data_IF_292837681406
#
_entry.id   IF_292837681406
#
_cell.length_a   1.000
_cell.length_b   1.000
_cell.length_c   1.000
_cell.angle_alpha   90.00
_cell.angle_beta   90.00
_cell.angle_gamma   90.00
#
_symmetry.space_group_name_H-M   'P 1'
#
loop_
_entity.id
_entity.type
_entity.pdbx_description
1 polymer ?
#
# COMPACT_ATOMS: atom_id res chain seq x y z
N UNK A 1 -13.83 21.96 16.51
CA UNK A 1 -13.05 20.34 15.70
C UNK A 1 -12.79 21.60 14.77
N UNK A 2 -11.47 21.28 14.97
CA UNK A 2 -10.37 22.06 13.44
C UNK A 2 -10.75 21.24 12.63
N UNK A 3 -11.41 22.04 11.33
CA UNK A 3 -11.72 22.02 9.71
C UNK A 3 -10.70 21.46 9.10
N UNK A 4 -9.72 21.06 9.36
CA UNK A 4 -8.59 20.26 8.56
C UNK A 4 -7.51 19.32 9.73
N UNK A 5 -7.09 18.45 8.79
CA UNK A 5 -5.93 18.10 9.37
C UNK A 5 -4.48 17.73 9.45
N UNK A 6 -4.13 18.77 10.22
CA UNK A 6 -2.76 18.86 9.56
C UNK A 6 -2.05 17.53 9.23
N UNK A 7 -1.08 17.64 8.40
CA UNK A 7 -0.06 16.99 7.79
C UNK A 7 1.08 17.67 8.72
N UNK A 8 1.89 16.88 9.91
CA UNK A 8 2.69 17.10 10.71
C UNK A 8 4.19 17.00 10.98
N UNK A 9 4.05 15.63 10.50
CA UNK A 9 5.22 14.38 10.32
C UNK A 9 4.81 13.57 9.13
N UNK A 10 6.41 13.19 8.50
CA UNK A 10 5.89 12.10 7.68
C UNK A 10 7.39 11.11 7.93
N UNK A 11 7.15 9.84 8.03
CA UNK A 11 8.47 9.29 8.69
C UNK A 11 8.52 7.81 8.00
N UNK A 12 9.67 8.05 7.18
CA UNK A 12 9.86 6.22 5.97
C UNK A 12 10.67 5.98 6.81
N UNK A 13 10.93 4.01 6.84
CA UNK A 13 11.81 3.42 7.15
C UNK A 13 11.77 2.07 6.74
N UNK A 14 12.75 1.67 6.18
CA UNK A 14 13.04 0.00 5.89
C UNK A 14 12.61 -0.78 6.77
N UNK A 15 11.95 -1.89 6.23
CA UNK A 15 11.30 -2.93 7.23
C UNK A 15 11.57 -4.31 5.98
N UNK A 16 11.65 -5.40 6.85
CA UNK A 16 11.48 -6.75 5.94
C UNK A 16 10.04 -7.21 6.12
N UNK A 17 9.86 -7.56 4.81
CA UNK A 17 8.88 -8.45 4.34
C UNK A 17 8.55 -9.43 4.51
N UNK A 18 7.41 -10.65 4.83
CA UNK A 18 7.34 -12.06 4.59
C UNK A 18 8.29 -13.25 3.87
N UNK A 19 8.82 -12.29 2.89
CA UNK A 19 9.85 -13.15 2.11
C UNK A 19 11.48 -12.74 2.24
N UNK A 20 11.31 -11.90 3.24
CA UNK A 20 12.54 -11.72 4.08
C UNK A 20 13.30 -10.53 2.57
N UNK A 21 12.66 -9.94 2.07
CA UNK A 21 13.12 -8.66 1.26
C UNK A 21 13.08 -7.09 2.09
N UNK A 22 13.82 -6.53 2.06
CA UNK A 22 13.30 -5.02 2.47
C UNK A 22 12.18 -4.50 1.95
N UNK A 23 11.29 -3.69 2.18
CA UNK A 23 10.33 -2.95 1.53
C UNK A 23 10.01 -1.37 2.07
N UNK A 24 8.87 -0.80 2.04
CA UNK A 24 9.23 0.77 2.92
C UNK A 24 7.50 0.33 3.80
N UNK A 25 7.74 0.90 4.92
CA UNK A 25 6.59 1.03 5.69
C UNK A 25 6.55 3.16 6.43
N UNK A 26 5.88 3.64 5.85
CA UNK A 26 5.64 4.91 5.94
C UNK A 26 4.77 5.14 7.35
N UNK A 27 4.88 6.14 8.31
CA UNK A 27 4.67 6.53 9.21
C UNK A 27 3.82 8.21 9.09
N UNK A 28 2.17 8.92 9.38
CA UNK A 28 2.14 9.74 8.89
C UNK A 28 1.32 10.63 10.26
N UNK A 29 2.45 11.55 10.38
CA UNK A 29 1.48 12.37 12.09
C UNK A 29 0.77 13.61 11.32
N UNK A 30 -0.94 13.69 12.07
CA UNK A 30 -1.63 14.32 11.71
C UNK A 30 -1.89 14.93 12.60
N UNK A 31 -2.36 16.62 12.93
CA UNK A 31 -2.86 17.32 14.02
C UNK A 31 -4.02 17.77 14.19
N UNK A 32 -5.09 17.19 15.07
CA UNK A 32 -6.61 17.54 15.03
C UNK A 32 -6.60 18.33 15.99
N UNK A 33 -5.86 19.18 16.71
CA UNK A 33 -5.67 20.60 17.33
C UNK A 33 -5.79 19.85 18.75
N UNK A 34 -6.73 19.01 19.32
CA UNK A 34 -6.31 18.73 20.80
C UNK A 34 -5.55 17.66 20.76
N UNK A 35 -4.97 16.80 20.25
CA UNK A 35 -4.18 15.20 19.95
C UNK A 35 -3.51 15.34 18.96
N UNK A 36 -2.66 14.33 18.37
CA UNK A 36 -1.51 13.79 16.92
C UNK A 36 -2.68 12.66 16.88
N UNK A 37 -2.49 12.23 15.98
CA UNK A 37 -2.92 10.74 15.20
C UNK A 37 -2.21 9.95 14.16
N UNK A 38 -1.90 8.81 14.02
CA UNK A 38 -0.66 8.45 13.42
C UNK A 38 -1.17 7.12 12.84
N UNK A 39 -0.99 7.71 10.96
CA UNK A 39 -1.36 6.56 10.41
C UNK A 39 -0.02 5.68 10.13
N UNK A 40 -0.22 4.08 9.57
CA UNK A 40 1.01 3.19 9.35
C UNK A 40 0.82 2.88 8.35
N UNK A 41 1.54 3.08 7.26
CA UNK A 41 1.48 1.80 5.87
C UNK A 41 2.79 0.65 5.92
N UNK A 42 2.93 -0.22 5.62
CA UNK A 42 3.68 -1.05 4.76
C UNK A 42 3.67 -1.53 3.95
N UNK A 43 4.39 -1.24 2.64
CA UNK A 43 3.83 -1.54 1.30
C UNK A 43 4.52 -2.89 0.67
N UNK A 44 3.43 -3.48 0.08
CA UNK A 44 3.54 -4.57 -0.28
C UNK A 44 4.75 -4.47 -1.81
N UNK A 45 5.02 -5.43 -2.39
CA UNK A 45 6.03 -5.77 -3.00
C UNK A 45 5.46 -6.86 -4.00
N UNK A 46 5.45 -6.87 -5.39
CA UNK A 46 5.21 -7.47 -6.11
C UNK A 46 6.08 -9.03 -6.17
N UNK A 47 5.59 -10.15 -7.21
CA UNK A 47 6.71 -11.43 -7.21
C UNK A 47 6.77 -11.33 -8.74
N UNK A 48 5.94 -10.42 -9.53
CA UNK A 48 6.31 -10.28 -11.17
C UNK A 48 5.87 -8.89 -11.20
N UNK A 49 6.21 -8.14 -12.49
CA UNK A 49 6.41 -7.06 -12.59
C UNK A 49 5.52 -6.64 -14.30
N UNK A 50 4.82 -6.04 -14.23
CA UNK A 50 4.06 -5.87 -15.81
C UNK A 50 4.98 -4.68 -16.58
N UNK A 51 4.91 -4.56 -18.18
CA UNK A 51 5.50 -3.43 -18.83
C UNK A 51 5.06 -2.33 -18.52
N UNK A 52 3.90 -2.01 -17.79
CA UNK A 52 2.81 -0.80 -17.47
C UNK A 52 2.71 -0.56 -16.06
N UNK A 53 3.65 -1.37 -15.36
CA UNK A 53 3.36 -1.33 -14.19
C UNK A 53 4.80 -0.20 -13.30
N UNK A 54 4.47 0.56 -12.55
CA UNK A 54 4.73 1.97 -11.67
C UNK A 54 5.97 1.20 -10.87
N UNK A 55 7.34 2.27 -11.27
CA UNK A 55 8.24 1.87 -10.67
C UNK A 55 8.82 1.46 -9.19
N UNK A 56 8.74 0.46 -8.52
CA UNK A 56 9.04 -0.50 -7.04
C UNK A 56 10.81 0.12 -7.25
N UNK A 57 11.18 1.82 -6.52
CA UNK A 57 12.45 2.28 -6.10
C UNK A 57 13.25 1.18 -5.37
N UNK A 58 14.52 0.72 -6.33
CA UNK A 58 15.54 -0.46 -5.36
C UNK A 58 16.70 0.23 -5.42
N UNK A 59 17.52 0.21 -4.41
CA UNK A 59 18.85 0.80 -4.41
C UNK A 59 20.02 0.33 -5.43
N UNK A 60 19.86 -1.26 -5.51
CA UNK A 60 20.79 -1.81 -6.76
C UNK A 60 21.77 -2.40 -6.08
N UNK A 61 22.33 -1.81 -4.61
CA UNK A 61 23.73 -2.20 -4.10
C UNK A 61 23.47 -3.28 -3.48
N UNK A 62 23.92 -4.43 -4.41
CA UNK A 62 24.28 -6.07 -4.45
C UNK A 62 25.16 -6.46 -3.18
N UNK A 63 26.04 -5.40 -2.18
CA UNK A 63 26.34 -5.96 -1.48
C UNK A 63 25.31 -5.67 -0.07
N UNK A 64 24.34 -4.91 -0.12
CA UNK A 64 23.08 -4.88 0.76
C UNK A 64 21.77 -5.49 0.39
N UNK A 65 20.92 -6.68 0.55
CA UNK A 65 20.09 -7.55 0.71
C UNK A 65 19.95 -7.81 -0.89
N UNK A 66 21.19 -8.34 -1.78
CA UNK A 66 21.19 -8.70 -3.07
C UNK A 66 21.08 -7.28 -4.28
N UNK A 67 20.85 -6.40 -3.57
CA UNK A 67 20.30 -5.10 -4.49
C UNK A 67 19.03 -4.60 -4.54
N UNK A 68 18.21 -5.58 -3.70
CA UNK A 68 16.87 -5.12 -3.06
C UNK A 68 16.65 -3.92 -1.80
N UNK A 69 17.42 -3.58 -1.30
CA UNK A 69 17.58 -2.69 -0.63
C UNK A 69 16.03 -1.22 -0.71
N UNK A 70 15.80 -0.60 0.05
CA UNK A 70 14.75 0.25 -0.36
C UNK A 70 15.52 2.03 0.87
N UNK A 71 16.73 1.61 0.59
CA UNK A 71 17.16 3.34 1.12
C UNK A 71 16.99 4.59 0.78
N UNK A 72 17.16 4.64 -0.77
CA UNK A 72 17.08 5.42 -1.39
C UNK A 72 15.04 6.22 -1.36
N UNK A 73 14.34 5.21 -1.67
CA UNK A 73 12.38 5.05 -1.35
C UNK A 73 12.59 5.44 -0.09
N UNK A 74 13.31 5.46 1.13
CA UNK A 74 13.04 5.89 2.32
C UNK A 74 13.13 7.62 2.50
N UNK A 75 14.84 7.55 2.31
CA UNK A 75 15.19 8.67 1.69
C UNK A 75 14.48 9.68 1.18
N UNK A 76 13.80 10.20 0.11
CA UNK A 76 12.57 10.33 -0.55
C UNK A 76 11.99 10.51 0.68
N UNK A 77 10.83 9.65 1.22
CA UNK A 77 10.02 10.03 1.89
C UNK A 77 10.28 10.63 3.34
N UNK A 78 11.48 10.70 3.88
CA UNK A 78 11.77 11.53 5.10
C UNK A 78 12.28 12.92 4.31
N UNK A 79 12.47 12.91 2.93
CA UNK A 79 13.15 14.69 2.58
C UNK A 79 11.84 15.21 1.76
N UNK A 80 11.66 14.78 0.65
CA UNK A 80 11.21 15.50 -0.22
C UNK A 80 9.67 15.42 -0.07
N UNK A 81 9.31 14.34 0.51
CA UNK A 81 8.20 13.64 0.50
C UNK A 81 7.30 14.24 1.60
N UNK A 82 8.41 14.49 2.28
CA UNK A 82 8.11 14.72 3.99
C UNK A 82 7.64 16.56 4.13
N UNK A 83 8.31 17.10 3.18
CA UNK A 83 8.31 18.46 3.09
C UNK A 83 7.36 18.76 2.01
N UNK A 84 7.12 17.84 0.85
CA UNK A 84 5.76 17.99 0.34
C UNK A 84 4.42 18.25 0.88
N UNK A 85 4.62 17.17 1.87
CA UNK A 85 3.19 16.82 2.91
C UNK A 85 3.18 17.72 3.90
N UNK A 86 3.83 18.21 4.57
CA UNK A 86 4.00 19.16 5.76
C UNK A 86 2.71 20.31 5.66
N UNK A 87 2.24 20.09 6.28
CA UNK A 87 1.17 21.62 6.70
C UNK A 87 -0.23 21.38 5.27
N UNK A 88 -0.25 20.23 4.72
CA UNK A 88 -1.66 19.94 4.00
C UNK A 88 -2.33 18.95 5.12
N UNK A 89 -3.56 18.82 4.16
CA UNK A 89 -5.21 18.43 5.06
C UNK A 89 -5.09 16.91 4.87
N UNK A 90 -4.68 16.05 5.59
CA UNK A 90 -5.20 14.86 5.71
C UNK A 90 -6.33 14.18 5.07
N UNK A 91 -7.23 15.15 5.24
CA UNK A 91 -8.67 14.43 4.41
C UNK A 91 -8.84 15.21 3.21
N UNK A 92 -8.00 15.63 2.42
CA UNK A 92 -8.19 15.81 1.22
C UNK A 92 -6.89 14.64 0.75
N UNK A 93 -7.58 13.68 0.26
CA UNK A 93 -6.56 12.61 -0.32
C UNK A 93 -6.34 12.89 -1.42
N UNK A 94 -7.34 13.77 -2.14
CA UNK A 94 -7.02 13.64 -3.95
C UNK A 94 -6.20 15.11 -3.88
N UNK A 95 -5.58 16.01 -3.07
CA UNK A 95 -4.79 16.90 -3.12
C UNK A 95 -3.62 16.10 -2.72
N UNK A 96 -3.33 15.35 -1.81
CA UNK A 96 -2.27 14.51 -1.16
C UNK A 96 -1.75 13.58 -2.46
N UNK A 97 -2.42 13.08 -3.10
CA UNK A 97 -2.00 12.12 -3.92
C UNK A 97 -1.78 12.91 -5.61
N UNK A 98 -2.00 14.11 -5.84
CA UNK A 98 -1.68 14.65 -6.66
C UNK A 98 -0.44 15.82 -6.28
N UNK A 99 -0.27 15.89 -5.40
CA UNK A 99 1.00 16.38 -4.86
C UNK A 99 2.28 15.51 -4.75
N UNK A 100 1.90 14.23 -4.80
CA UNK A 100 2.82 12.95 -4.70
C UNK A 100 3.55 13.43 -6.16
N UNK A 101 2.04 12.78 -7.03
CA UNK A 101 2.79 12.41 -8.34
C UNK A 101 2.97 13.54 -9.21
N UNK A 102 2.65 14.72 -8.72
CA UNK A 102 3.23 16.30 -9.60
C UNK A 102 4.79 16.01 -8.72
N UNK A 103 5.23 15.84 -7.67
CA UNK A 103 6.53 15.88 -7.33
C UNK A 103 7.31 15.06 -8.09
N UNK A 104 6.85 13.26 -8.21
CA UNK A 104 7.71 13.02 -9.02
C UNK A 104 7.68 13.24 -10.48
N UNK A 105 6.75 14.00 -10.86
CA UNK A 105 6.90 14.04 -12.33
C UNK A 105 7.14 13.40 -13.81
N UNK A 106 7.44 11.58 -13.40
CA UNK A 106 7.52 11.02 -13.78
C UNK A 106 6.24 9.92 -14.42
N UNK A 107 5.95 9.37 -15.80
CA UNK A 107 4.62 8.75 -16.03
C UNK A 107 4.77 7.68 -15.10
N UNK A 108 5.66 6.87 -14.77
CA UNK A 108 6.17 5.38 -14.22
C UNK A 108 6.50 5.72 -12.61
N UNK A 109 6.09 6.74 -11.68
CA UNK A 109 6.91 7.21 -10.15
C UNK A 109 8.35 6.41 -10.54
N UNK A 110 9.30 6.68 -11.04
CA UNK A 110 10.76 6.26 -11.45
C UNK A 110 11.61 7.55 -10.73
N UNK A 111 11.11 8.24 -10.44
CA UNK A 111 11.70 9.56 -9.73
C UNK A 111 12.13 9.04 -8.09
N UNK A 112 10.72 9.00 -7.63
CA UNK A 112 10.73 8.91 -6.02
C UNK A 112 10.30 7.21 -6.12
N UNK A 113 10.06 6.41 -6.75
CA UNK A 113 9.42 5.48 -6.35
C UNK A 113 8.04 5.22 -5.99
N UNK A 114 7.42 4.41 -6.76
CA UNK A 114 5.89 3.77 -6.37
C UNK A 114 5.63 3.57 -4.88
N UNK A 115 6.69 2.99 -4.42
CA UNK A 115 6.31 2.50 -3.17
C UNK A 115 6.71 3.44 -1.80
N UNK A 116 7.92 4.55 -2.34
CA UNK A 116 7.79 5.59 -1.53
C UNK A 116 6.17 6.38 -1.29
N UNK A 117 5.99 6.46 -2.70
CA UNK A 117 4.54 7.38 -3.13
C UNK A 117 3.26 6.67 -1.99
N UNK A 118 3.15 5.80 -2.55
CA UNK A 118 2.38 4.48 -1.64
C UNK A 118 2.28 4.74 -0.54
N UNK A 119 3.31 4.43 0.38
CA UNK A 119 3.76 4.76 1.55
C UNK A 119 2.94 5.67 1.77
N UNK A 120 3.21 6.76 1.37
CA UNK A 120 2.92 8.33 2.11
C UNK A 120 1.22 8.22 1.76
N UNK A 121 0.69 7.82 0.71
CA UNK A 121 -0.77 7.92 0.32
C UNK A 121 -1.38 7.12 1.17
N UNK A 122 -0.99 5.57 1.70
CA UNK A 122 -1.86 5.04 2.34
C UNK A 122 -1.47 5.49 4.10
N UNK A 123 -0.79 5.88 4.36
CA UNK A 123 -0.39 6.13 5.59
C UNK A 123 -1.64 7.62 6.06
N UNK A 124 -1.39 8.61 5.13
CA UNK A 124 -2.52 10.02 5.50
C UNK A 124 -3.92 9.70 5.18
N UNK A 125 -4.39 8.34 4.38
CA UNK A 125 -5.82 7.92 4.47
C UNK A 125 -6.14 7.33 6.09
N UNK A 126 -5.16 6.48 6.61
CA UNK A 126 -4.92 5.73 7.53
C UNK A 126 -5.12 6.54 8.80
N UNK A 127 -4.21 8.03 9.06
CA UNK A 127 -4.08 9.16 9.73
C UNK A 127 -5.28 9.42 9.81
N UNK A 128 -6.41 9.86 8.77
CA UNK A 128 -7.39 10.64 8.45
C UNK A 128 -8.24 9.76 8.87
N UNK A 129 -8.51 8.44 8.70
CA UNK A 129 -9.50 7.44 9.46
C UNK A 129 -9.48 7.39 10.74
N UNK A 130 -8.40 7.43 11.58
CA UNK A 130 -7.90 7.33 12.84
C UNK A 130 -8.34 8.43 13.37
N UNK A 131 -8.29 9.36 12.98
CA UNK A 131 -8.43 11.03 13.52
C UNK A 131 -9.84 11.15 13.47
N UNK A 132 -10.72 10.77 12.66
CA UNK A 132 -12.31 10.77 12.27
C UNK A 132 -12.75 9.50 13.34
N UNK A 133 -12.02 8.84 13.95
CA UNK A 133 -12.59 7.38 14.63
C UNK A 133 -13.29 6.52 13.92
N UNK A 134 -12.83 6.48 12.55
CA UNK A 134 -13.61 5.23 11.71
C UNK A 134 -12.65 4.24 11.34
N UNK A 135 -13.32 3.14 10.72
CA UNK A 135 -12.41 2.39 10.10
C UNK A 135 -12.03 2.57 8.96
N UNK A 136 -10.60 2.03 8.15
CA UNK A 136 -10.12 2.98 6.70
C UNK A 136 -10.89 2.10 5.64
N UNK A 137 -12.07 0.77 5.64
CA UNK A 137 -13.14 0.67 4.75
C UNK A 137 -14.26 1.91 4.92
N UNK A 138 -14.62 2.32 5.84
CA UNK A 138 -15.75 3.19 6.29
C UNK A 138 -15.14 4.48 5.36
N UNK A 139 -13.70 4.84 5.76
CA UNK A 139 -12.98 6.27 5.10
C UNK A 139 -12.87 6.33 3.81
N UNK A 140 -12.82 5.02 2.92
CA UNK A 140 -12.53 4.92 1.63
C UNK A 140 -13.59 4.96 1.16
N UNK A 141 -14.90 3.73 1.56
CA UNK A 141 -15.77 3.13 0.99
C UNK A 141 -17.27 4.05 0.94
N UNK A 142 -16.83 5.17 2.44
CA UNK A 142 -18.34 5.39 2.61
C UNK A 142 -19.70 4.81 3.16
N UNK A 143 -20.92 5.76 3.53
CA UNK A 143 -21.85 5.01 3.96
C UNK A 143 -22.03 3.92 3.64
N UNK A 144 -21.64 3.16 2.47
CA UNK A 144 -22.19 1.83 1.49
C UNK A 144 -21.39 0.88 1.71
N UNK A 145 -20.24 1.50 2.63
CA UNK A 145 -19.39 0.10 2.45
C UNK A 145 -19.61 -1.03 3.26
N UNK A 146 -21.18 -1.79 3.11
CA UNK A 146 -20.88 -3.15 3.82
C UNK A 146 -21.28 -4.36 3.48
N UNK A 147 -20.73 -4.32 2.47
CA UNK A 147 -20.42 -5.66 1.57
C UNK A 147 -19.36 -6.32 1.33
N UNK A 148 -19.04 -7.62 2.61
CA UNK A 148 -17.99 -8.19 1.65
C UNK A 148 -17.79 -9.03 0.34
N UNK A 149 -16.66 -8.63 -0.64
CA UNK A 149 -16.40 -9.05 -1.45
C UNK A 149 -16.87 -10.63 -1.63
N UNK A 150 -16.73 -11.24 -2.85
CA UNK A 150 -16.68 -12.21 -2.79
C UNK A 150 -15.62 -12.96 -2.84
N UNK A 151 -14.62 -14.30 -2.05
CA UNK A 151 -13.87 -14.37 -1.67
C UNK A 151 -13.11 -15.15 -2.96
N UNK A 152 -11.82 -14.58 -3.59
CA UNK A 152 -11.51 -15.27 -4.69
C UNK A 152 -9.90 -15.87 -4.35
N UNK A 153 -9.35 -17.02 -4.10
CA UNK A 153 -8.64 -17.80 -3.50
C UNK A 153 -7.64 -18.49 -5.18
N UNK A 154 -6.26 -18.12 -5.12
CA UNK A 154 -5.24 -19.14 -6.00
C UNK A 154 -5.05 -20.42 -5.70
N UNK A 155 -5.26 -21.17 -6.61
CA UNK A 155 -5.16 -22.87 -5.90
C UNK A 155 -3.98 -23.20 -6.52
N UNK A 156 -3.66 -22.60 -8.43
CA UNK A 156 -2.89 -23.15 -8.56
C UNK A 156 -1.94 -22.59 -9.31
N UNK A 157 -0.54 -22.52 -9.04
CA UNK A 157 0.39 -21.56 -9.66
C UNK A 157 1.07 -22.08 -10.84
N UNK A 158 1.69 -21.40 -12.08
CA UNK A 158 2.45 -22.04 -12.68
C UNK A 158 3.48 -20.81 -13.62
N UNK A 159 4.38 -20.60 -14.29
CA UNK A 159 4.87 -19.97 -15.30
C UNK A 159 5.88 -19.27 -14.13
N UNK A 160 5.86 -17.62 -14.15
CA UNK A 160 7.29 -17.28 -13.40
C UNK A 160 6.97 -17.40 -12.12
N UNK A 161 5.71 -17.85 -11.88
CA UNK A 161 5.48 -18.33 -9.79
C UNK A 161 5.64 -19.35 -9.26
N UNK A 162 5.63 -20.52 -10.33
CA UNK A 162 6.28 -22.17 -9.16
C UNK A 162 7.52 -22.71 -10.83
N UNK A 163 7.83 -23.59 -10.23
CA UNK A 163 9.11 -24.12 -10.58
C UNK A 163 8.21 -25.59 -11.58
N UNK A 164 7.09 -25.61 -12.36
CA UNK A 164 6.51 -27.00 -12.77
C UNK A 164 6.02 -26.53 -14.17
N UNK A 165 5.80 -27.60 -15.10
CA UNK A 165 5.52 -27.16 -16.33
C UNK A 165 4.08 -27.02 -16.68
N UNK A 166 3.44 -26.18 -15.80
CA UNK A 166 2.45 -25.34 -16.21
C UNK A 166 2.58 -23.91 -16.32
N UNK A 167 2.20 -23.57 -17.41
CA UNK A 167 2.52 -22.11 -18.34
C UNK A 167 2.07 -21.24 -18.28
N UNK A 168 0.26 -21.64 -17.92
CA UNK A 168 -0.51 -20.57 -17.16
C UNK A 168 -0.24 -19.96 -15.75
N UNK A 169 0.14 -18.65 -15.28
CA UNK A 169 1.05 -18.05 -14.16
C UNK A 169 -0.23 -18.71 -12.94
N UNK A 170 -1.82 -18.32 -13.16
CA UNK A 170 -2.21 -18.47 -11.46
C UNK A 170 -3.74 -19.20 -12.45
N UNK A 171 -4.29 -20.09 -11.29
CA UNK A 171 -5.92 -20.13 -11.79
C UNK A 171 -6.47 -20.03 -10.19
N UNK A 172 -6.97 -19.39 -10.30
CA UNK A 172 -8.44 -18.95 -9.26
C UNK A 172 -9.67 -19.42 -9.12
N UNK A 173 -9.94 -19.15 -7.67
CA UNK A 173 -11.47 -19.91 -7.76
C UNK A 173 -12.39 -18.82 -7.09
N UNK A 174 -13.73 -18.23 -7.74
CA UNK A 174 -14.29 -17.34 -6.88
C UNK A 174 -15.91 -18.61 -6.34
N UNK A 175 -16.11 -18.70 -5.50
CA UNK A 175 -17.83 -19.38 -5.09
C UNK A 175 -18.78 -18.44 -5.07
N UNK A 176 -19.16 -18.03 -6.21
CA UNK A 176 -19.93 -17.18 -6.40
C UNK A 176 -21.67 -17.30 -5.66
N UNK A 177 -21.78 -18.80 -5.94
CA UNK A 177 -23.14 -19.13 -5.58
C UNK A 177 -23.20 -19.85 -4.00
N UNK A 178 -22.08 -19.16 -3.36
CA UNK A 178 -22.33 -19.48 -1.93
C UNK A 178 -23.44 -18.33 -0.92
N UNK A 179 -23.92 -19.45 -0.31
CA UNK A 179 -24.86 -18.50 0.48
C UNK A 179 -24.33 -17.21 1.71
N UNK A 180 -23.17 -17.69 2.07
CA UNK A 180 -22.88 -16.13 3.12
C UNK A 180 -21.32 -16.11 2.83
N UNK A 181 -20.12 -15.44 3.56
CA UNK A 181 -19.09 -15.73 3.15
C UNK A 181 -18.49 -16.59 3.95
N UNK A 182 -19.13 -17.10 4.97
CA UNK A 182 -18.68 -18.49 6.04
C UNK A 182 -18.55 -19.65 4.89
N UNK A 183 -19.12 -20.29 4.38
CA UNK A 183 -19.60 -20.68 3.37
C UNK A 183 -18.59 -20.58 1.70
N UNK A 184 -18.56 -19.51 2.04
CA UNK A 184 -17.37 -18.97 0.30
C UNK A 184 -16.18 -19.88 0.76
N UNK A 185 -15.90 -19.24 2.04
CA UNK A 185 -14.25 -19.56 2.28
C UNK A 185 -14.08 -21.06 2.87
N UNK A 186 -15.55 -21.48 3.31
CA UNK A 186 -15.35 -23.42 3.17
C UNK A 186 -14.87 -23.89 2.33
N UNK A 187 -15.78 -23.20 1.22
CA UNK A 187 -15.55 -24.18 -0.16
C UNK A 187 -14.12 -23.91 -0.90
N UNK A 188 -13.85 -22.39 -0.78
CA UNK A 188 -11.98 -21.92 -1.20
C UNK A 188 -11.27 -22.89 -0.43
N UNK A 189 -11.02 -23.50 0.73
CA UNK A 189 -10.60 -24.14 1.51
C UNK A 189 -10.60 -25.31 0.95
N UNK A 190 -11.70 -26.55 1.29
CA UNK A 190 -11.74 -27.54 0.54
C UNK A 190 -11.19 -27.53 -0.90
N UNK A 191 -10.94 -27.16 -1.83
CA UNK A 191 -11.03 -27.10 -3.43
C UNK A 191 -9.18 -27.00 -3.06
N UNK A 192 -8.65 -25.60 -2.18
CA UNK A 192 -7.32 -25.87 -1.59
C UNK A 192 -6.90 -26.84 -1.29
N UNK A 193 -7.34 -28.00 -0.28
CA UNK A 193 -6.96 -29.42 0.18
C UNK A 193 -7.24 -30.31 -0.95
#
# INVERSE_FOLDING_TARGET
MKQMLEIVDVLGREIIDSRGNPTVEVEVTVDAGDRCYVGRAAVPSGASTGVHEACELRDGDKSRYLGKGVEKAVEHVNNEIAECLAGMNALDQVAIDKALIELDGTPNKSKLGANAILGASLATAKAAAEALGVSLYNYIGGVNAKTLPVPMMNILNGGAHATNNVEIQEFMIMPVGACCWKKALQMCAEVFH
#
